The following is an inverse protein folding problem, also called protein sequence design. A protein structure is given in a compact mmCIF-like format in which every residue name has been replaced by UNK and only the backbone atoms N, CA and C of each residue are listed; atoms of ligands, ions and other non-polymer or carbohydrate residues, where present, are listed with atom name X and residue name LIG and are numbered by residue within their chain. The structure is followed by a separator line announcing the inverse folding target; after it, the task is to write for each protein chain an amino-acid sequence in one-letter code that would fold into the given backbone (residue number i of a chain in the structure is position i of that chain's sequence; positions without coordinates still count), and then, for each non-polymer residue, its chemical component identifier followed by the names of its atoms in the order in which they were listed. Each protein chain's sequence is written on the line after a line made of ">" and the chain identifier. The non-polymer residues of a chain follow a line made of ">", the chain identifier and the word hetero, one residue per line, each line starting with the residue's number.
data_IF_631471508894
#
_entry.id   IF_631471508894
#
_cell.length_a   1.000
_cell.length_b   1.000
_cell.length_c   1.000
_cell.angle_alpha   90.00
_cell.angle_beta   90.00
_cell.angle_gamma   90.00
#
_symmetry.space_group_name_H-M   'P 1'
#
loop_
_entity.id
_entity.type
_entity.pdbx_description
1 polymer ?
#
# COMPACT_ATOMS: atom_id res chain seq x y z
N UNK A 1 -21.28 -65.47 -11.40
CA UNK A 1 -21.34 -64.00 -12.10
C UNK A 1 -20.00 -62.81 -11.28
N UNK A 2 -18.81 -62.82 -11.66
CA UNK A 2 -18.17 -61.70 -11.54
C UNK A 2 -18.33 -60.49 -11.39
N UNK A 3 -17.61 -59.20 -10.74
CA UNK A 3 -16.83 -58.43 -10.85
C UNK A 3 -16.80 -57.24 -9.58
N UNK A 4 -15.67 -57.73 -8.91
CA UNK A 4 -14.46 -56.60 -8.67
C UNK A 4 -14.80 -55.34 -8.31
N UNK A 5 -14.33 -55.47 -6.58
CA UNK A 5 -12.97 -54.51 -6.11
C UNK A 5 -13.44 -53.18 -5.90
N UNK A 6 -13.05 -52.71 -4.31
CA UNK A 6 -12.55 -52.13 -4.07
C UNK A 6 -12.43 -50.31 -4.15
N UNK A 7 -12.88 -49.49 -3.44
CA UNK A 7 -12.24 -48.20 -2.61
C UNK A 7 -12.71 -48.30 -1.36
N UNK A 8 -12.38 -48.20 0.14
CA UNK A 8 -12.01 -46.64 0.75
C UNK A 8 -12.05 -46.03 0.75
N UNK A 9 -12.72 -44.96 1.03
CA UNK A 9 -12.30 -43.34 1.69
C UNK A 9 -13.22 -43.35 3.32
N UNK A 10 -12.58 -43.32 4.04
CA UNK A 10 -12.73 -42.51 5.43
C UNK A 10 -13.02 -41.09 5.04
N UNK A 11 -14.40 -40.34 5.52
CA UNK A 11 -14.17 -39.09 6.07
C UNK A 11 -15.22 -38.88 6.59
N UNK A 12 -15.25 -38.82 7.86
CA UNK A 12 -14.75 -37.89 9.13
C UNK A 12 -16.01 -37.07 9.52
N UNK A 13 -16.14 -37.77 10.71
CA UNK A 13 -16.99 -37.54 12.14
C UNK A 13 -17.15 -36.59 11.80
N UNK A 14 -18.58 -35.93 12.10
CA UNK A 14 -19.33 -34.54 12.67
C UNK A 14 -19.05 -34.67 14.15
N UNK A 15 -18.33 -33.44 13.93
CA UNK A 15 -17.80 -32.74 15.41
C UNK A 15 -18.29 -31.53 15.56
N UNK A 16 -19.90 -31.37 16.12
CA UNK A 16 -19.98 -29.86 16.62
C UNK A 16 -19.17 -29.12 16.85
N UNK A 17 -19.19 -27.66 16.35
CA UNK A 17 -18.08 -26.78 17.08
C UNK A 17 -19.04 -26.30 18.51
N UNK A 18 -19.04 -26.24 19.33
CA UNK A 18 -19.60 -25.51 20.81
C UNK A 18 -18.19 -24.08 20.98
N UNK A 19 -18.61 -22.92 21.12
CA UNK A 19 -17.51 -21.95 21.43
C UNK A 19 -17.34 -22.28 23.05
N UNK A 20 -16.12 -22.05 23.50
CA UNK A 20 -15.96 -22.50 24.72
C UNK A 20 -15.74 -20.99 26.06
N UNK A 21 -16.88 -20.34 26.82
CA UNK A 21 -16.59 -19.26 27.40
C UNK A 21 -15.01 -19.10 27.95
N UNK A 22 -14.36 -17.92 27.17
CA UNK A 22 -12.75 -17.44 28.18
C UNK A 22 -13.47 -16.46 29.55
N UNK A 23 -13.52 -16.93 30.84
CA UNK A 23 -13.27 -16.55 31.96
C UNK A 23 -11.84 -16.30 32.57
N UNK A 24 -11.10 -14.92 32.25
CA UNK A 24 -10.07 -14.47 33.07
C UNK A 24 -9.57 -13.44 32.65
N UNK A 25 -9.43 -12.47 33.74
CA UNK A 25 -9.22 -11.04 33.06
C UNK A 25 -7.57 -10.45 33.20
N UNK A 26 -7.15 -9.98 31.74
CA UNK A 26 -6.05 -10.00 31.43
C UNK A 26 -6.02 -7.78 31.50
N UNK A 27 -5.91 -7.31 32.54
CA UNK A 27 -5.06 -6.28 33.19
C UNK A 27 -5.01 -5.55 32.27
N UNK A 28 -5.24 -4.21 31.90
CA UNK A 28 -4.45 -2.86 31.71
C UNK A 28 -3.30 -3.13 30.52
N UNK A 29 -3.66 -3.32 29.35
CA UNK A 29 -3.51 -2.04 28.43
C UNK A 29 -4.32 -1.34 27.74
N UNK A 30 -3.20 0.32 28.89
CA UNK A 30 -4.01 1.45 28.34
C UNK A 30 -4.60 1.33 26.90
N UNK A 31 -5.79 1.77 26.79
CA UNK A 31 -6.19 1.79 25.47
C UNK A 31 -5.89 2.92 25.14
N UNK A 32 -4.63 3.27 24.34
CA UNK A 32 -4.38 4.46 23.69
C UNK A 32 -5.60 4.28 22.52
N UNK A 33 -6.54 5.77 22.47
CA UNK A 33 -7.02 5.55 21.68
C UNK A 33 -6.97 5.52 20.32
N UNK A 34 -6.83 4.29 19.98
CA UNK A 34 -7.24 3.83 18.22
C UNK A 34 -7.94 4.63 17.65
N UNK A 35 -9.05 4.96 18.47
CA UNK A 35 -10.56 5.61 17.81
C UNK A 35 -10.12 6.82 16.84
N UNK A 36 -9.13 7.69 16.79
CA UNK A 36 -8.81 8.65 16.52
C UNK A 36 -7.67 8.65 14.66
N UNK A 37 -7.37 7.14 14.50
CA UNK A 37 -6.69 6.73 13.48
C UNK A 37 -7.78 6.47 12.41
N UNK A 38 -7.48 7.36 11.58
CA UNK A 38 -8.08 7.54 10.08
C UNK A 38 -8.28 5.73 9.64
N UNK A 39 -8.79 5.56 9.28
CA UNK A 39 -8.62 4.15 8.45
C UNK A 39 -7.98 4.23 6.52
N UNK A 40 -6.87 3.44 6.56
CA UNK A 40 -5.72 3.76 5.72
C UNK A 40 -6.45 3.45 3.68
N UNK A 41 -7.55 3.19 4.10
CA UNK A 41 -8.51 3.35 2.83
C UNK A 41 -8.95 4.76 2.50
N UNK A 42 -9.28 5.29 3.91
CA UNK A 42 -9.99 6.85 3.95
C UNK A 42 -8.62 7.53 3.23
N UNK A 43 -7.36 7.19 4.15
CA UNK A 43 -6.05 7.88 4.04
C UNK A 43 -5.69 8.17 2.42
N UNK A 44 -6.43 6.42 1.83
CA UNK A 44 -5.59 6.35 0.22
C UNK A 44 -6.09 7.65 -0.57
N UNK A 45 -7.97 7.50 -0.43
CA UNK A 45 -8.54 8.06 -1.33
C UNK A 45 -8.17 9.49 -0.85
N UNK A 46 -7.82 10.42 0.14
CA UNK A 46 -7.40 11.69 -0.08
C UNK A 46 -5.99 12.13 -0.33
N UNK A 47 -5.53 11.09 -0.20
CA UNK A 47 -3.64 11.45 -1.01
C UNK A 47 -4.02 11.07 -2.54
N UNK A 48 -5.32 10.27 -2.85
CA UNK A 48 -5.45 10.07 -4.17
C UNK A 48 -5.84 11.43 -4.77
N UNK A 49 -6.96 11.67 -4.26
CA UNK A 49 -7.77 12.97 -4.97
C UNK A 49 -6.66 14.26 -4.49
N UNK A 50 -6.09 14.38 -3.17
CA UNK A 50 -4.91 15.73 -3.67
C UNK A 50 -3.70 15.28 -4.88
N UNK A 51 -3.82 14.50 -4.96
CA UNK A 51 -2.50 14.29 -5.80
C UNK A 51 -3.18 14.30 -7.57
N UNK A 52 -4.14 14.04 -7.76
CA UNK A 52 -5.04 14.23 -9.09
C UNK A 52 -5.49 16.35 -8.40
N UNK A 53 -5.67 17.10 -8.21
CA UNK A 53 -5.73 18.38 -7.57
C UNK A 53 -4.60 18.98 -8.05
N UNK A 54 -3.56 18.51 -7.48
CA UNK A 54 -2.35 19.05 -7.70
C UNK A 54 -1.82 18.82 -9.53
N UNK A 55 -2.06 17.48 -9.56
CA UNK A 55 -1.94 17.15 -11.46
C UNK A 55 -2.82 18.31 -12.23
N UNK A 56 -3.94 18.46 -11.78
CA UNK A 56 -4.82 19.40 -13.06
C UNK A 56 -4.10 21.07 -12.56
N UNK A 57 -3.20 21.74 -11.13
CA UNK A 57 -3.00 22.74 -10.98
C UNK A 57 -1.36 22.53 -11.64
N UNK A 58 -0.88 21.67 -11.97
CA UNK A 58 0.53 21.80 -12.50
C UNK A 58 0.43 21.78 -14.09
N UNK A 59 -0.81 21.07 -14.47
CA UNK A 59 -1.14 21.29 -16.21
C UNK A 59 -1.63 22.42 -16.25
N UNK A 60 -1.67 23.90 -15.23
CA UNK A 60 -1.59 25.17 -15.88
C UNK A 60 -0.54 25.65 -15.77
N UNK A 61 -0.21 25.41 -17.40
CA UNK A 61 1.09 26.23 -17.57
C UNK A 61 1.14 27.73 -17.28
N UNK A 62 -0.13 28.48 -17.05
CA UNK A 62 -0.20 30.14 -16.79
C UNK A 62 0.23 30.12 -15.08
N UNK A 63 0.00 29.51 -14.24
CA UNK A 63 0.12 29.57 -12.95
C UNK A 63 1.89 29.64 -12.76
N UNK A 64 2.02 30.69 -12.11
CA UNK A 64 3.02 31.24 -11.71
C UNK A 64 3.81 30.48 -10.21
N UNK A 65 4.12 29.81 -10.35
CA UNK A 65 5.01 28.83 -9.49
C UNK A 65 6.29 29.25 -9.13
N UNK A 66 7.16 29.49 -7.60
CA UNK A 66 7.99 29.70 -7.29
C UNK A 66 9.03 28.38 -7.44
N UNK A 67 10.29 29.14 -7.66
CA UNK A 67 11.53 27.92 -7.22
C UNK A 67 11.17 27.04 -6.29
N UNK A 68 10.71 27.70 -4.75
CA UNK A 68 10.38 26.79 -3.71
C UNK A 68 9.24 25.85 -3.74
N UNK A 69 8.35 26.82 -4.30
CA UNK A 69 7.08 25.48 -4.66
C UNK A 69 7.31 24.50 -5.46
N UNK A 70 7.95 24.65 -6.76
CA UNK A 70 8.16 23.38 -7.71
C UNK A 70 9.17 23.01 -6.47
N UNK A 71 10.32 22.88 -5.48
CA UNK A 71 11.04 22.11 -5.39
C UNK A 71 9.99 20.92 -4.20
N UNK A 72 9.20 21.81 -3.28
CA UNK A 72 8.13 21.26 -2.45
C UNK A 72 7.25 20.46 -3.33
N UNK A 73 6.63 20.55 -4.32
CA UNK A 73 5.94 19.77 -4.93
C UNK A 73 6.66 18.67 -5.56
N UNK A 74 7.90 18.54 -6.10
CA UNK A 74 8.74 17.89 -6.60
C UNK A 74 9.11 16.74 -5.75
N UNK A 75 9.90 17.39 -4.52
CA UNK A 75 9.86 16.29 -3.68
C UNK A 75 8.73 15.68 -2.04
N UNK A 76 7.41 16.25 -2.43
CA UNK A 76 6.41 15.79 -2.18
C UNK A 76 5.72 14.33 -3.16
N UNK A 77 5.94 14.67 -4.11
CA UNK A 77 5.82 13.62 -5.47
C UNK A 77 6.63 12.14 -5.57
N UNK A 78 8.11 12.47 -4.86
CA UNK A 78 8.50 11.27 -5.21
C UNK A 78 8.88 11.20 -3.44
N UNK A 79 8.13 11.04 -2.74
CA UNK A 79 7.98 10.94 -1.50
C UNK A 79 6.42 10.24 -1.45
N UNK A 80 5.46 10.21 -2.22
CA UNK A 80 3.97 9.68 -2.29
C UNK A 80 3.78 9.02 -3.09
N UNK A 81 5.03 8.71 -4.27
CA UNK A 81 5.28 7.62 -5.44
C UNK A 81 6.05 6.60 -4.84
N UNK A 82 7.09 6.75 -4.14
CA UNK A 82 7.94 5.81 -3.17
C UNK A 82 7.02 5.11 -2.23
N UNK A 83 6.36 5.93 -1.20
CA UNK A 83 5.33 5.36 -0.68
C UNK A 83 4.12 4.68 -0.87
N UNK A 84 3.99 5.20 -2.23
CA UNK A 84 2.54 3.93 -3.05
C UNK A 84 3.73 2.39 -3.67
N UNK A 85 4.79 2.74 -4.02
CA UNK A 85 5.63 1.25 -3.99
C UNK A 85 5.72 0.79 -2.93
N UNK A 86 5.79 0.91 -1.21
CA UNK A 86 5.97 0.44 -0.16
C UNK A 86 4.95 -0.44 0.03
N UNK A 87 3.92 0.47 -0.27
CA UNK A 87 1.99 -0.27 0.08
C UNK A 87 1.78 -1.47 -0.75
N UNK A 88 2.17 -1.32 -2.08
CA UNK A 88 1.87 -2.23 -2.95
C UNK A 88 2.69 -3.75 -2.97
N UNK A 89 3.98 -3.21 -2.33
CA UNK A 89 4.71 -4.66 -2.19
C UNK A 89 4.03 -5.12 -0.65
N UNK A 90 3.65 -4.20 0.44
CA UNK A 90 2.92 -4.88 1.47
C UNK A 90 1.41 -5.50 1.06
N UNK A 91 0.86 -5.19 0.00
CA UNK A 91 -0.21 -5.51 -0.66
C UNK A 91 -0.14 -6.95 -1.30
N UNK A 92 1.39 -7.06 -2.09
CA UNK A 92 1.52 -7.85 -2.41
C UNK A 92 1.94 -9.23 -1.84
N UNK A 93 3.09 -9.19 -0.50
CA UNK A 93 3.29 -9.91 0.17
C UNK A 93 1.80 -10.54 1.37
N UNK A 94 1.23 -9.66 1.64
CA UNK A 94 0.19 -9.94 2.26
C UNK A 94 -0.71 -11.19 1.69
N UNK A 95 -1.15 -10.59 0.22
CA UNK A 95 -1.86 -11.63 -0.77
C UNK A 95 -1.16 -13.04 -0.93
N UNK A 96 0.36 -13.02 -1.20
CA UNK A 96 0.92 -14.22 -1.09
C UNK A 96 0.71 -14.80 -0.01
N UNK A 97 0.58 -14.10 1.20
CA UNK A 97 0.33 -15.01 2.71
C UNK A 97 -0.58 -15.71 2.44
N UNK A 98 -2.03 -14.59 2.17
CA UNK A 98 -3.41 -15.79 2.11
C UNK A 98 -3.30 -16.63 1.34
N UNK A 99 -2.50 -17.03 0.42
CA UNK A 99 -2.63 -18.20 -0.71
C UNK A 99 -3.06 -17.81 -2.13
N UNK A 100 -3.30 -16.40 -2.05
CA UNK A 100 -3.57 -15.63 -3.73
C UNK A 100 -2.17 -15.35 -4.29
N UNK A 101 -1.21 -15.85 -4.24
CA UNK A 101 0.13 -15.80 -4.74
C UNK A 101 0.17 -16.16 -6.36
N UNK A 102 -0.84 -16.01 -7.09
CA UNK A 102 -0.90 -16.17 -8.32
C UNK A 102 -0.91 -14.98 -9.03
N UNK A 103 -1.84 -14.52 -10.18
CA UNK A 103 -0.72 -13.38 -11.22
C UNK A 103 -1.54 -11.85 -10.64
N UNK A 104 -2.57 -11.62 -9.55
CA UNK A 104 -2.99 -10.85 -8.90
C UNK A 104 -1.78 -9.87 -8.16
N UNK A 105 -0.78 -10.88 -7.03
CA UNK A 105 0.48 -10.74 -6.48
C UNK A 105 1.96 -10.30 -7.39
N UNK A 106 1.41 -10.87 -8.61
CA UNK A 106 2.30 -10.82 -9.92
C UNK A 106 2.01 -9.31 -10.46
N UNK A 107 0.77 -9.15 -10.50
CA UNK A 107 0.88 -7.55 -11.10
C UNK A 107 0.90 -6.48 -10.34
N UNK A 108 0.73 -6.96 -8.81
CA UNK A 108 1.15 -5.77 -7.48
C UNK A 108 2.61 -5.77 -7.52
N UNK A 109 3.31 -6.52 -7.61
CA UNK A 109 4.83 -6.69 -7.27
C UNK A 109 5.35 -5.48 -8.54
N UNK A 110 4.66 -6.14 -9.96
CA UNK A 110 5.35 -5.19 -11.00
C UNK A 110 4.82 -3.64 -10.65
N UNK A 111 4.10 -3.11 -10.54
CA UNK A 111 3.47 -1.93 -9.93
C UNK A 111 4.43 -1.41 -8.84
N UNK A 112 4.31 -2.05 -8.02
CA UNK A 112 5.57 -1.63 -7.25
C UNK A 112 6.74 -1.58 -7.26
N UNK A 113 7.36 -2.57 -8.03
CA UNK A 113 9.06 -2.23 -8.88
C UNK A 113 9.38 -1.09 -9.72
N UNK A 114 7.92 -0.52 -10.78
CA UNK A 114 7.66 0.21 -11.53
C UNK A 114 7.58 1.93 -10.52
N UNK A 115 6.94 1.91 -9.73
CA UNK A 115 6.72 3.32 -8.80
C UNK A 115 7.92 3.18 -8.35
N UNK A 116 8.92 1.98 -7.29
CA UNK A 116 9.73 2.52 -6.71
C UNK A 116 11.34 2.82 -8.34
N UNK A 117 11.00 2.65 -9.03
CA UNK A 117 11.99 2.87 -10.11
C UNK A 117 11.60 4.34 -10.49
N UNK A 118 10.75 4.83 -10.49
CA UNK A 118 10.26 6.44 -10.59
C UNK A 118 10.03 6.98 -9.55
N UNK A 119 9.81 6.33 -8.20
CA UNK A 119 10.66 7.39 -6.81
C UNK A 119 11.66 7.64 -6.73
N UNK A 120 13.02 6.75 -7.53
CA UNK A 120 14.37 6.98 -7.68
C UNK A 120 14.77 8.34 -8.25
N UNK A 121 14.01 7.99 -9.69
CA UNK A 121 14.22 9.13 -10.55
C UNK A 121 13.76 10.29 -10.23
N UNK A 122 12.41 10.52 -9.69
CA UNK A 122 11.96 12.17 -9.24
C UNK A 122 12.82 12.30 -7.86
N UNK A 123 13.43 11.46 -7.17
CA UNK A 123 14.34 11.84 -6.33
C UNK A 123 16.02 12.38 -6.93
N UNK A 124 16.32 12.17 -7.92
CA UNK A 124 17.47 12.35 -8.66
C UNK A 124 16.88 14.22 -9.10
N UNK A 125 15.52 14.38 -9.69
CA UNK A 125 15.13 15.21 -9.93
C UNK A 125 15.01 16.69 -8.80
N UNK A 126 14.68 16.24 -7.79
CA UNK A 126 14.86 16.52 -6.38
C UNK A 126 16.23 17.48 -6.41
N UNK A 127 16.88 16.32 -6.30
CA UNK A 127 18.29 16.77 -6.04
C UNK A 127 19.15 18.03 -6.82
N UNK A 128 18.43 17.86 -8.15
CA UNK A 128 19.08 18.26 -9.52
C UNK A 128 18.30 20.08 -8.95
N UNK A 129 17.05 19.85 -8.77
CA UNK A 129 16.05 20.67 -8.59
C UNK A 129 16.87 22.01 -7.29
N UNK A 130 17.30 21.25 -6.18
CA UNK A 130 17.51 21.98 -5.21
C UNK A 130 19.11 22.47 -5.02
N UNK A 131 19.88 21.27 -6.48
CA UNK A 131 21.09 22.02 -6.45
C UNK A 131 20.76 23.23 -7.72
N UNK A 132 19.93 23.42 -8.53
CA UNK A 132 20.17 24.10 -9.12
C UNK A 132 19.31 25.54 -8.32
N UNK A 133 18.75 25.27 -7.95
CA UNK A 133 18.21 26.29 -5.95
C UNK A 133 19.83 27.34 -5.36
N UNK A 134 20.42 26.23 -5.14
CA UNK A 134 21.42 26.92 -4.30
C UNK A 134 22.72 27.39 -5.23
N UNK A 135 22.70 27.29 -6.60
CA UNK A 135 23.35 27.94 -7.06
C UNK A 135 22.78 29.35 -8.19
N UNK A 136 21.97 29.67 -7.79
CA UNK A 136 21.44 30.72 -7.89
C UNK A 136 21.21 32.30 -6.70
N UNK A 137 21.45 31.73 -5.52
CA UNK A 137 21.86 32.75 -4.41
C UNK A 137 23.56 32.97 -4.12
#
# INVERSE_FOLDING_TARGET
>A
MDASTHRDRQTGRAARYKPVPRTGPRRGVKDVDTNDAMPPADVAQEVGEAARQLGDQLSDTNAMHSLADIERIVAGLAAAVTGAADGLDGITQWLRSTGYGGDLSGHASVVAERLAHAGGELGLLVDAVHKAAGEAE
#
